data_IF_458641208627
#
_entry.id   IF_458641208627
#
_cell.length_a   1.000
_cell.length_b   1.000
_cell.length_c   1.000
_cell.angle_alpha   90.00
_cell.angle_beta   90.00
_cell.angle_gamma   90.00
#
_symmetry.space_group_name_H-M   'P 1'
#
loop_
_entity.id
_entity.type
_entity.pdbx_description
1 polymer ?
#
# COMPACT_ATOMS: atom_id res chain seq x y z
N UNK A 1 -8.69 -17.83 -11.77
CA UNK A 1 -10.25 -17.63 -11.14
C UNK A 1 -10.20 -15.80 -10.18
N UNK A 2 -11.00 -14.96 -10.69
CA UNK A 2 -10.69 -13.55 -10.34
C UNK A 2 -10.97 -13.40 -9.24
N UNK A 3 -11.48 -14.15 -8.25
CA UNK A 3 -11.19 -14.03 -6.64
C UNK A 3 -9.87 -14.16 -6.13
N UNK A 4 -9.00 -14.90 -6.62
CA UNK A 4 -7.76 -15.72 -6.39
C UNK A 4 -6.72 -14.14 -6.43
N UNK A 5 -7.09 -13.62 -8.07
CA UNK A 5 -6.07 -12.78 -8.27
C UNK A 5 -6.53 -11.25 -7.97
N UNK A 6 -7.37 -11.03 -7.35
CA UNK A 6 -7.85 -10.10 -6.34
C UNK A 6 -7.45 -10.33 -4.72
N UNK A 7 -7.19 -11.49 -4.61
CA UNK A 7 -6.83 -11.47 -3.01
C UNK A 7 -5.44 -11.83 -3.15
N UNK A 8 -4.79 -12.28 -4.10
CA UNK A 8 -3.30 -12.20 -4.47
C UNK A 8 -2.67 -10.69 -4.49
N UNK A 9 -3.28 -9.98 -5.67
CA UNK A 9 -2.92 -8.37 -5.62
C UNK A 9 -3.47 -7.77 -3.73
N UNK A 10 -4.35 -8.14 -3.28
CA UNK A 10 -5.04 -7.46 -2.20
C UNK A 10 -4.76 -8.54 -0.72
N UNK A 11 -3.83 -8.72 -0.42
CA UNK A 11 -3.56 -9.86 0.74
C UNK A 11 -4.90 -9.19 2.30
N UNK A 12 -4.44 -8.26 2.44
CA UNK A 12 -5.95 -7.64 3.42
C UNK A 12 -7.20 -7.79 2.95
N UNK A 13 -7.71 -8.32 1.88
CA UNK A 13 -9.04 -8.05 1.90
C UNK A 13 -9.45 -9.00 2.03
N UNK A 14 -10.92 -8.73 3.24
CA UNK A 14 -11.70 -10.23 3.08
C UNK A 14 -12.52 -10.11 2.35
N UNK A 15 -13.09 -10.85 1.71
CA UNK A 15 -14.64 -11.47 0.80
C UNK A 15 -15.36 -10.36 0.79
N UNK A 16 -15.69 -9.20 1.48
CA UNK A 16 -16.66 -8.00 1.56
C UNK A 16 -16.12 -6.95 0.34
N UNK A 17 -14.90 -6.96 0.54
CA UNK A 17 -14.09 -6.30 -0.02
C UNK A 17 -13.99 -6.68 -1.83
N UNK A 18 -13.87 -7.93 -1.51
CA UNK A 18 -13.48 -8.34 -2.89
C UNK A 18 -14.95 -9.18 -3.89
N UNK A 19 -16.03 -8.76 -2.94
CA UNK A 19 -17.21 -8.66 -3.48
C UNK A 19 -17.44 -7.11 -4.22
N UNK A 20 -17.17 -6.55 -3.38
CA UNK A 20 -17.51 -5.00 -4.21
C UNK A 20 -16.14 -4.82 -5.09
N UNK A 21 -15.14 -4.78 -5.56
CA UNK A 21 -14.39 -5.22 -6.63
C UNK A 21 -14.81 -5.80 -7.33
N UNK A 22 -15.44 -7.33 -7.61
CA UNK A 22 -16.55 -7.99 -8.62
C UNK A 22 -17.73 -7.32 -9.08
N UNK A 23 -18.23 -6.43 -8.18
CA UNK A 23 -19.56 -5.81 -8.41
C UNK A 23 -18.64 -4.80 -9.40
N UNK A 24 -17.98 -4.01 -9.34
CA UNK A 24 -17.25 -3.01 -10.07
C UNK A 24 -16.96 -3.08 -11.28
N UNK A 25 -16.76 -4.84 -11.54
CA UNK A 25 -16.29 -5.12 -12.42
C UNK A 25 -17.24 -5.99 -13.67
N UNK A 26 -18.36 -5.57 -12.77
CA UNK A 26 -19.40 -6.07 -14.39
C UNK A 26 -20.04 -7.35 -13.54
N UNK A 27 -19.81 -7.87 -12.45
CA UNK A 27 -19.73 -9.39 -12.04
C UNK A 27 -21.26 -9.03 -10.97
N UNK A 28 -21.69 -9.37 -10.91
CA UNK A 28 -23.38 -9.00 -10.04
C UNK A 28 -23.36 -10.95 -9.48
N UNK A 29 -22.67 -10.45 -8.01
CA UNK A 29 -22.38 -11.57 -7.46
C UNK A 29 -22.58 -11.60 -5.88
N UNK A 30 -23.81 -11.92 -5.50
CA UNK A 30 -23.83 -12.06 -3.68
C UNK A 30 -22.73 -12.27 -2.84
N UNK A 31 -23.32 -11.75 -1.59
CA UNK A 31 -22.28 -11.45 -0.42
C UNK A 31 -22.13 -13.56 -0.12
N UNK A 32 -23.08 -13.53 0.26
CA UNK A 32 -22.70 -15.46 0.15
C UNK A 32 -21.72 -15.98 -0.61
N UNK A 33 -22.10 -16.13 -1.78
CA UNK A 33 -21.44 -16.99 -2.74
C UNK A 33 -19.85 -16.67 -2.70
N UNK A 34 -19.49 -15.54 -2.51
CA UNK A 34 -18.40 -14.89 -2.62
C UNK A 34 -17.79 -15.35 -1.30
N UNK A 35 -18.33 -15.05 0.09
CA UNK A 35 -17.97 -15.70 1.23
C UNK A 35 -17.43 -17.09 1.27
N UNK A 36 -18.45 -18.28 0.51
CA UNK A 36 -17.94 -19.12 0.16
C UNK A 36 -17.00 -19.71 -0.63
N UNK A 37 -16.86 -19.11 -1.27
CA UNK A 37 -15.97 -19.12 -2.17
C UNK A 37 -14.29 -19.09 -2.07
N UNK A 38 -14.23 -17.79 -1.15
CA UNK A 38 -12.94 -17.55 -0.59
C UNK A 38 -12.94 -18.33 0.62
N UNK A 39 -13.69 -18.86 1.31
CA UNK A 39 -13.68 -20.23 1.85
C UNK A 39 -12.88 -21.64 2.02
N UNK A 40 -13.30 -22.06 0.33
CA UNK A 40 -12.99 -23.14 -0.49
C UNK A 40 -12.17 -22.91 -0.79
N UNK A 41 -11.39 -21.70 -1.43
CA UNK A 41 -9.92 -21.54 -2.32
C UNK A 41 -9.40 -20.89 -1.09
N UNK A 42 -9.40 -21.07 0.95
CA UNK A 42 -8.63 -20.83 1.95
C UNK A 42 -7.95 -19.16 2.37
N UNK A 43 -8.96 -18.46 0.57
CA UNK A 43 -8.59 -17.00 1.18
C UNK A 43 -8.76 -16.20 2.10
N UNK A 44 -9.59 -16.50 3.17
CA UNK A 44 -10.44 -15.97 4.04
C UNK A 44 -9.02 -15.58 5.45
N UNK A 45 -9.42 -14.35 5.18
CA UNK A 45 -8.66 -13.33 6.80
C UNK A 45 -8.84 -13.95 7.96
N UNK A 46 -7.59 -14.99 8.57
CA UNK A 46 -7.17 -15.60 9.42
C UNK A 46 -7.71 -14.23 10.87
N UNK A 47 -9.14 -13.85 11.06
CA UNK A 47 -9.36 -13.35 12.42
C UNK A 47 -8.17 -13.20 13.22
N UNK A 48 -7.40 -12.26 13.42
CA UNK A 48 -6.50 -12.00 14.29
C UNK A 48 -7.69 -11.99 15.91
N UNK A 49 -7.09 -12.75 16.34
CA UNK A 49 -7.59 -12.53 17.76
C UNK A 49 -6.46 -11.23 18.98
N UNK A 50 -6.79 -10.60 19.38
CA UNK A 50 -5.92 -9.46 20.44
C UNK A 50 -5.80 -10.49 20.83
N UNK A 51 -4.39 -11.64 21.07
CA UNK A 51 -3.84 -12.08 21.63
C UNK A 51 -2.29 -11.28 21.98
N UNK A 52 -1.71 -11.05 23.06
CA UNK A 52 -0.54 -10.70 22.90
C UNK A 52 0.78 -10.96 22.08
N UNK A 53 1.61 -10.18 21.82
CA UNK A 53 3.14 -10.32 20.95
C UNK A 53 3.41 -11.53 20.24
N UNK A 54 2.42 -12.44 19.25
CA UNK A 54 2.82 -13.61 18.50
C UNK A 54 3.39 -12.87 17.14
N UNK A 55 4.25 -12.55 17.05
CA UNK A 55 4.80 -12.51 15.60
C UNK A 55 4.12 -13.67 14.62
N UNK A 56 3.33 -13.06 14.12
CA UNK A 56 2.71 -14.07 13.13
C UNK A 56 3.67 -14.38 12.33
N UNK A 57 3.95 -15.58 11.98
CA UNK A 57 4.90 -16.34 10.81
C UNK A 57 3.98 -15.83 9.59
N UNK A 58 4.45 -14.70 8.82
CA UNK A 58 4.21 -13.61 7.93
C UNK A 58 4.81 -14.77 7.27
N UNK A 59 4.13 -15.72 6.30
CA UNK A 59 4.92 -15.59 4.91
C UNK A 59 5.58 -15.07 4.38
N UNK A 60 6.43 -14.83 4.68
CA UNK A 60 8.01 -13.71 3.96
C UNK A 60 7.14 -14.16 2.12
N UNK A 61 6.50 -13.79 1.35
CA UNK A 61 6.77 -13.41 0.29
C UNK A 61 8.06 -12.96 0.04
N UNK A 62 9.12 -13.46 -0.56
CA UNK A 62 10.46 -12.29 -0.87
C UNK A 62 10.05 -11.30 -0.97
N UNK A 63 10.72 -10.61 0.10
CA UNK A 63 10.55 -8.95 -0.22
C UNK A 63 10.83 -8.62 -1.77
N UNK A 64 10.63 -8.17 -2.58
CA UNK A 64 10.97 -7.99 -4.01
C UNK A 64 11.87 -7.05 -3.91
N UNK A 65 13.11 -7.24 -4.08
CA UNK A 65 14.26 -6.37 -4.00
C UNK A 65 14.47 -5.76 -5.35
N UNK A 66 14.38 -4.57 -5.48
CA UNK A 66 14.30 -3.90 -6.77
C UNK A 66 15.28 -4.14 -7.70
N UNK A 67 15.61 -4.72 -8.79
CA UNK A 67 16.89 -4.62 -9.52
C UNK A 67 17.16 -3.17 -10.33
N UNK A 68 16.04 -2.44 -10.93
CA UNK A 68 16.29 -1.40 -11.58
C UNK A 68 15.36 -0.10 -10.90
N UNK A 69 16.03 0.90 -11.50
CA UNK A 69 14.89 2.28 -11.18
C UNK A 69 13.66 2.05 -11.67
N UNK A 70 12.46 2.87 -11.10
CA UNK A 70 11.12 2.63 -11.46
C UNK A 70 10.20 1.09 -11.19
N UNK A 71 11.26 0.33 -10.33
CA UNK A 71 10.28 -1.09 -9.95
C UNK A 71 9.41 -1.21 -9.08
N UNK A 72 10.21 -0.25 -7.91
CA UNK A 72 9.72 -0.29 -6.57
C UNK A 72 9.97 1.58 -5.60
N UNK A 73 8.42 1.86 -5.26
CA UNK A 73 8.63 3.07 -4.98
C UNK A 73 8.30 2.90 -2.79
N UNK A 74 8.72 4.32 -2.50
CA UNK A 74 8.02 3.75 -1.05
C UNK A 74 7.58 5.29 -0.58
N UNK A 75 6.80 5.42 0.02
CA UNK A 75 5.76 6.28 0.77
C UNK A 75 6.25 6.78 1.90
N UNK A 76 6.52 7.88 2.70
CA UNK A 76 6.02 7.93 4.06
C UNK A 76 5.70 9.06 4.44
N UNK A 77 4.75 9.33 5.61
CA UNK A 77 4.38 10.65 5.56
C UNK A 77 4.63 11.00 7.05
N UNK A 78 5.20 12.75 7.02
CA UNK A 78 5.89 12.72 8.22
C UNK A 78 4.68 13.95 8.42
N UNK A 79 4.65 13.84 9.97
CA UNK A 79 3.68 15.15 10.56
C UNK A 79 4.30 16.55 11.25
N UNK A 80 4.16 17.75 11.07
CA UNK A 80 5.44 18.24 11.64
C UNK A 80 4.30 19.58 11.92
N UNK A 81 4.96 20.53 12.66
CA UNK A 81 4.72 21.71 13.04
C UNK A 81 5.15 22.96 12.74
N UNK A 82 4.94 24.34 12.28
CA UNK A 82 5.38 25.10 12.47
C UNK A 82 5.77 26.13 13.78
N UNK A 83 6.17 26.76 13.65
CA UNK A 83 6.88 27.92 15.13
C UNK A 83 5.05 28.83 15.44
N UNK A 84 4.24 28.60 14.62
CA UNK A 84 3.69 29.55 15.26
C UNK A 84 2.03 28.68 15.50
N UNK A 85 2.31 27.00 15.39
CA UNK A 85 1.71 26.15 16.10
C UNK A 85 1.05 25.78 14.86
N UNK A 86 0.89 25.69 13.47
CA UNK A 86 0.33 25.49 12.43
C UNK A 86 0.68 23.74 12.30
N UNK A 87 -0.09 23.22 11.90
CA UNK A 87 0.13 21.43 11.77
C UNK A 87 0.43 21.28 10.14
N UNK A 88 1.35 20.59 10.19
CA UNK A 88 1.30 20.38 8.40
C UNK A 88 1.61 18.82 8.34
N UNK A 89 1.91 18.03 6.90
CA UNK A 89 1.68 16.99 6.65
C UNK A 89 2.67 17.37 5.90
N UNK A 90 3.41 16.01 5.47
CA UNK A 90 4.77 15.95 4.03
C UNK A 90 4.78 14.86 3.61
N UNK A 91 4.42 14.23 2.38
CA UNK A 91 4.29 12.77 1.72
C UNK A 91 5.70 12.76 1.14
N UNK A 92 6.41 12.17 1.23
CA UNK A 92 7.31 12.14 0.22
C UNK A 92 7.54 10.74 -0.12
N UNK A 93 7.32 10.36 -1.73
CA UNK A 93 7.96 9.41 -2.80
C UNK A 93 8.89 9.12 -2.53
N UNK A 94 9.84 8.14 -2.64
CA UNK A 94 10.87 7.94 -3.10
C UNK A 94 11.10 6.59 -4.03
N UNK A 95 12.31 6.96 -5.19
CA UNK A 95 11.94 5.13 -5.73
C UNK A 95 13.35 4.60 -4.71
N UNK A 96 13.13 2.93 -4.77
CA UNK A 96 14.27 2.21 -3.51
C UNK A 96 15.32 2.44 -3.99
N UNK A 97 15.27 2.02 -5.16
CA UNK A 97 16.55 1.04 -5.78
C UNK A 97 17.72 2.10 -6.13
N UNK A 98 17.58 3.39 -7.23
CA UNK A 98 18.56 5.04 -6.68
C UNK A 98 19.01 5.56 -5.41
N UNK A 99 17.71 5.16 -4.37
CA UNK A 99 17.09 6.00 -3.48
C UNK A 99 16.93 7.38 -3.81
N UNK A 100 16.23 7.79 -4.60
CA UNK A 100 15.88 8.99 -4.95
C UNK A 100 14.59 9.41 -5.00
N UNK A 101 14.85 10.63 -4.27
CA UNK A 101 13.63 11.46 -4.00
C UNK A 101 12.84 12.18 -5.31
N UNK A 102 11.86 11.42 -5.25
CA UNK A 102 10.81 11.42 -7.03
C UNK A 102 9.67 13.05 -6.96
N UNK A 103 9.13 12.79 -4.99
CA UNK A 103 8.34 14.16 -4.74
C UNK A 103 7.84 14.09 -3.25
N UNK A 104 7.63 15.38 -3.11
CA UNK A 104 7.48 16.18 -1.68
C UNK A 104 6.80 16.89 -1.66
N UNK A 105 5.48 16.69 -1.31
CA UNK A 105 4.23 17.22 -1.42
C UNK A 105 4.23 17.59 0.05
N UNK A 106 3.41 19.08 0.23
CA UNK A 106 3.41 19.58 1.74
C UNK A 106 1.85 20.24 1.86
N UNK A 107 1.22 20.11 3.17
CA UNK A 107 -0.17 20.39 3.00
C UNK A 107 -0.41 20.71 4.37
N UNK A 108 -1.48 21.40 4.61
CA UNK A 108 -1.94 21.06 6.05
C UNK A 108 -3.23 20.06 6.56
N UNK A 109 -3.03 19.69 5.21
CA UNK A 109 -4.60 18.62 4.75
C UNK A 109 -4.19 17.61 3.57
N UNK A 110 -3.16 16.61 3.98
CA UNK A 110 -3.10 15.53 2.48
C UNK A 110 -3.64 14.17 2.85
N UNK A 111 -4.95 13.57 2.14
CA UNK A 111 -6.16 12.23 2.22
C UNK A 111 -5.22 12.04 1.16
N UNK A 112 -6.05 10.58 1.19
CA UNK A 112 -5.70 9.27 0.06
C UNK A 112 -5.78 10.17 -1.62
N UNK A 113 -6.65 11.11 -1.91
CA UNK A 113 -6.72 11.73 -2.94
C UNK A 113 -5.66 12.22 -3.52
N UNK A 114 -5.05 12.90 -2.57
CA UNK A 114 -3.81 13.62 -2.89
C UNK A 114 -2.93 13.06 -3.32
N UNK A 115 -2.50 11.83 -2.52
CA UNK A 115 -1.58 10.68 -2.91
C UNK A 115 -1.81 10.55 -4.37
N UNK A 116 -2.81 9.82 -4.32
CA UNK A 116 -3.72 9.01 -6.21
C UNK A 116 -2.90 10.37 -6.94
N UNK A 117 -3.15 11.90 -6.76
CA UNK A 117 -2.98 12.59 -7.78
C UNK A 117 -1.12 13.10 -7.56
N UNK A 118 -0.41 12.40 -6.88
CA UNK A 118 0.68 12.99 -7.24
C UNK A 118 1.19 11.45 -7.59
N UNK A 119 1.03 10.17 -7.55
CA UNK A 119 1.24 8.89 -7.83
C UNK A 119 0.88 9.13 -9.84
N UNK A 120 -0.08 9.54 -9.87
CA UNK A 120 -0.80 9.76 -11.12
C UNK A 120 0.14 10.90 -11.61
N UNK A 121 0.77 11.92 -11.15
CA UNK A 121 1.77 12.61 -12.28
C UNK A 121 3.15 11.72 -12.29
N UNK A 122 3.63 11.10 -11.29
CA UNK A 122 4.78 10.49 -11.19
C UNK A 122 4.32 9.18 -12.09
N UNK A 123 3.18 8.72 -12.73
CA UNK A 123 2.75 7.50 -13.22
C UNK A 123 3.57 8.15 -14.69
N UNK A 124 3.05 9.49 -15.26
CA UNK A 124 3.14 9.96 -16.39
C UNK A 124 4.96 10.14 -17.01
N UNK A 125 5.47 10.75 -15.96
CA UNK A 125 6.46 10.84 -15.60
C UNK A 125 8.03 9.73 -15.88
N UNK A 126 7.61 8.40 -15.09
CA UNK A 126 8.49 7.57 -14.98
C UNK A 126 7.80 6.38 -15.04
N UNK A 127 6.67 6.02 -15.39
CA UNK A 127 6.02 4.84 -15.26
C UNK A 127 5.07 4.65 -14.22
N UNK A 128 4.42 3.27 -13.95
CA UNK A 128 4.35 2.44 -12.76
C UNK A 128 5.16 1.32 -12.28
N UNK A 129 4.92 1.49 -11.04
CA UNK A 129 5.85 0.52 -10.28
C UNK A 129 5.26 -0.64 -10.32
N UNK A 130 6.25 -1.79 -9.93
CA UNK A 130 5.42 -2.96 -9.99
C UNK A 130 5.20 -3.34 -7.91
N UNK A 131 5.90 -2.37 -7.32
CA UNK A 131 5.05 -2.30 -5.84
C UNK A 131 5.44 -1.01 -4.81
N UNK A 132 4.48 -0.47 -4.29
CA UNK A 132 4.49 0.65 -3.65
C UNK A 132 4.88 0.09 -1.93
N UNK A 133 5.87 0.26 -1.80
CA UNK A 133 5.63 0.26 -0.26
C UNK A 133 5.13 1.21 0.50
N UNK A 134 4.58 1.11 1.63
CA UNK A 134 3.76 2.23 2.88
C UNK A 134 3.70 2.14 4.00
N UNK A 135 3.56 2.67 5.00
CA UNK A 135 3.28 2.36 5.98
C UNK A 135 2.04 2.03 6.00
N UNK A 136 1.27 2.09 7.82
CA UNK A 136 -0.07 1.34 7.95
C UNK A 136 -1.04 2.99 8.24
N UNK A 137 -0.29 4.21 8.02
CA UNK A 137 -1.35 5.16 7.86
C UNK A 137 -2.89 5.04 7.44
N UNK A 138 -3.48 6.13 7.60
CA UNK A 138 -4.91 6.06 7.38
C UNK A 138 -5.41 6.40 5.74
N UNK A 139 -3.96 7.02 5.80
CA UNK A 139 -4.01 7.93 4.36
C UNK A 139 -3.87 7.21 3.22
N UNK A 140 -2.79 6.21 3.52
CA UNK A 140 -2.48 4.67 2.70
C UNK A 140 -3.44 3.70 2.30
N UNK A 141 -4.16 3.62 3.40
CA UNK A 141 -5.45 2.25 3.75
C UNK A 141 -6.74 2.98 2.94
N UNK A 142 -6.67 4.22 2.34
CA UNK A 142 -7.67 4.63 1.68
C UNK A 142 -8.11 3.89 0.42
N UNK A 143 -9.60 4.06 0.42
CA UNK A 143 -10.05 3.50 -1.07
C UNK A 143 -9.16 4.23 -1.98
N UNK A 144 -9.51 5.17 -2.45
CA UNK A 144 -8.47 5.50 -3.69
C UNK A 144 -7.04 5.01 -3.82
N UNK A 145 -6.24 4.29 -2.93
CA UNK A 145 -4.97 3.93 -3.12
C UNK A 145 -5.33 2.41 -3.84
N UNK A 146 -6.18 2.19 -3.00
CA UNK A 146 -6.28 0.85 -2.99
C UNK A 146 -6.66 0.49 -4.57
N UNK A 147 -8.07 0.91 -5.44
CA UNK A 147 -8.55 1.18 -6.36
C UNK A 147 -6.99 1.92 -7.25
N UNK A 148 -6.44 2.81 -7.18
CA UNK A 148 -5.12 2.77 -8.09
C UNK A 148 -4.46 1.86 -8.44
N UNK A 149 -3.80 1.05 -7.45
CA UNK A 149 -2.97 0.35 -7.63
C UNK A 149 -3.90 -0.86 -8.33
N UNK A 150 -5.20 -0.68 -8.29
CA UNK A 150 -5.53 -1.97 -8.72
C UNK A 150 -5.60 -1.74 -10.22
N UNK A 151 -6.33 -0.50 -10.12
CA UNK A 151 -6.14 -0.26 -11.55
C UNK A 151 -5.04 0.00 -12.68
N UNK A 152 -3.66 0.43 -12.22
CA UNK A 152 -2.34 0.08 -12.76
C UNK A 152 -1.51 -1.43 -12.14
N UNK A 153 -2.30 -2.31 -12.31
CA UNK A 153 -1.27 -3.29 -11.32
C UNK A 153 -0.38 -3.91 -10.70
N UNK A 154 -0.50 -2.81 -9.92
CA UNK A 154 0.86 -2.23 -8.77
C UNK A 154 0.45 -2.98 -7.32
N UNK A 155 1.54 -3.10 -6.90
CA UNK A 155 1.18 -4.15 -5.83
C UNK A 155 1.28 -3.13 -4.30
N UNK A 156 0.51 -2.90 -3.79
CA UNK A 156 0.70 -2.08 -2.61
C UNK A 156 1.26 -3.30 -1.17
N UNK A 157 2.76 -2.63 -0.67
CA UNK A 157 3.05 -3.54 0.28
C UNK A 157 2.88 -2.84 1.46
N UNK A 158 2.51 -3.02 2.59
CA UNK A 158 2.43 -2.10 3.73
C UNK A 158 3.42 -2.85 4.96
N UNK A 159 4.46 -3.24 4.65
CA UNK A 159 5.73 -3.55 5.38
C UNK A 159 6.63 -2.62 5.02
N UNK A 160 6.94 -2.02 6.29
CA UNK A 160 8.18 -0.65 5.74
C UNK A 160 8.97 -1.56 4.66
N UNK A 161 9.95 -0.44 3.84
CA UNK A 161 10.89 -0.82 3.51
C UNK A 161 12.29 -1.06 4.43
N UNK A 162 13.33 -1.89 3.94
CA UNK A 162 14.37 -1.79 4.90
C UNK A 162 14.62 -0.83 5.78
N UNK A 163 14.41 -0.74 7.22
CA UNK A 163 14.29 -0.24 7.98
C UNK A 163 16.49 1.09 7.51
N UNK A 164 15.90 1.83 7.38
CA UNK A 164 16.47 3.29 7.20
C UNK A 164 17.29 3.72 9.22
N UNK A 165 16.77 2.96 10.08
CA UNK A 165 16.91 3.57 11.22
C UNK A 165 18.32 2.61 11.70
N UNK A 166 19.12 2.04 10.97
CA UNK A 166 20.53 1.05 11.39
C UNK A 166 21.49 1.68 11.39
N UNK A 167 21.39 2.77 10.18
CA UNK A 167 22.63 3.54 9.64
C UNK A 167 23.21 5.15 10.00
N UNK A 168 22.13 5.27 10.85
CA UNK A 168 22.32 7.03 10.14
C UNK A 168 23.31 7.90 12.09
N UNK A 169 23.99 6.26 13.01
CA UNK A 169 24.62 7.15 13.70
C UNK A 169 26.00 6.00 13.68
N UNK A 170 26.74 5.47 12.53
CA UNK A 170 27.81 4.92 12.00
C UNK A 170 28.80 5.63 11.60
N UNK A 171 28.36 6.94 11.38
CA UNK A 171 29.85 7.62 10.73
C UNK A 171 30.41 9.37 11.94
N UNK A 172 30.46 8.73 13.12
CA UNK A 172 30.89 9.50 13.95
C UNK A 172 32.05 9.32 14.03
#
# INVERSE_FOLDING_TARGET
>A
MRIREIAQARVRYGYRKIRVLLNREGWDVGKYLVYRLCKEEGLMLKRMKPAGRRKAARLREEKVKPTAPDEAWSMDFVADQLQDGTRFWSLTIVDVYPREAMAIEVGQSLKGDDVVHTLNRLKHERGVPKVVFCDNGSEFTSHAMDLWAYQNGSKIDFSRPWSTRRNLYQYS
#
